data_IF_625890016393
#
_entry.id   IF_625890016393
#
_cell.length_a   1.000
_cell.length_b   1.000
_cell.length_c   1.000
_cell.angle_alpha   90.00
_cell.angle_beta   90.00
_cell.angle_gamma   90.00
#
_symmetry.space_group_name_H-M   'P 1'
#
loop_
_entity.id
_entity.type
_entity.pdbx_description
1 polymer ?
#
# COMPACT_ATOMS: atom_id res chain seq x y z
N UNK A 1 -23.39 -13.49 11.49
CA UNK A 1 -22.44 -13.24 9.96
C UNK A 1 -22.01 -12.12 9.76
N UNK A 2 -20.57 -11.70 9.45
CA UNK A 2 -20.73 -10.16 8.96
C UNK A 2 -21.01 -10.30 7.51
N UNK A 3 -21.29 -9.37 6.88
CA UNK A 3 -20.92 -8.57 5.52
C UNK A 3 -19.76 -8.95 5.19
N UNK A 4 -19.47 -8.58 3.77
CA UNK A 4 -18.31 -8.14 3.21
C UNK A 4 -18.74 -7.45 1.83
N UNK A 5 -18.08 -6.53 1.63
CA UNK A 5 -18.15 -6.11 0.22
C UNK A 5 -16.48 -5.40 -0.55
N UNK A 6 -16.79 -5.71 -1.29
CA UNK A 6 -15.31 -5.61 -1.78
C UNK A 6 -15.47 -4.93 -3.24
N UNK A 7 -14.38 -4.03 -3.39
CA UNK A 7 -14.58 -3.13 -4.78
C UNK A 7 -12.92 -3.36 -5.22
N UNK A 8 -12.78 -3.55 -6.23
CA UNK A 8 -11.33 -3.38 -7.25
C UNK A 8 -11.54 -2.74 -8.48
N UNK A 9 -10.22 -2.47 -8.74
CA UNK A 9 -10.31 -1.07 -9.98
C UNK A 9 -8.86 -1.06 -10.30
N UNK A 10 -8.21 -1.70 -11.40
CA UNK A 10 -7.13 -1.68 -11.96
C UNK A 10 -7.01 -0.58 -11.80
N UNK A 11 -5.42 0.02 -12.16
CA UNK A 11 -4.72 1.17 -12.63
C UNK A 11 -4.16 1.09 -14.08
N UNK A 12 -4.21 -0.19 -14.37
CA UNK A 12 -3.37 -0.31 -15.77
C UNK A 12 -4.64 -1.18 -16.22
N UNK A 13 -4.22 -2.36 -17.64
CA UNK A 13 -4.84 -4.03 -18.04
C UNK A 13 -5.24 -5.10 -16.90
N UNK A 14 -4.37 -4.74 -16.06
CA UNK A 14 -4.65 -5.89 -14.94
C UNK A 14 -4.19 -5.58 -13.23
N UNK A 15 -4.86 -5.86 -12.30
CA UNK A 15 -4.23 -5.42 -11.11
C UNK A 15 -3.67 -6.52 -10.63
N UNK A 16 -2.48 -5.78 -9.41
CA UNK A 16 -1.50 -6.62 -8.85
C UNK A 16 -2.16 -7.19 -7.70
N UNK A 17 -3.17 -6.08 -7.11
CA UNK A 17 -4.06 -6.36 -6.01
C UNK A 17 -4.42 -7.46 -5.93
N UNK A 18 -5.03 -8.47 -4.56
CA UNK A 18 -5.17 -9.29 -4.16
C UNK A 18 -6.29 -9.42 -2.89
N UNK A 19 -7.54 -10.01 -3.09
CA UNK A 19 -8.48 -9.80 -2.14
C UNK A 19 -8.94 -11.57 -1.92
N UNK A 20 -9.04 -11.25 -0.54
CA UNK A 20 -9.30 -13.13 -0.17
C UNK A 20 -10.49 -12.66 0.95
N UNK A 21 -11.48 -13.02 0.91
CA UNK A 21 -12.62 -13.23 1.59
C UNK A 21 -12.97 -14.79 1.77
N UNK A 22 -12.37 -14.73 3.31
CA UNK A 22 -12.97 -15.99 3.85
C UNK A 22 -13.77 -15.74 5.06
N UNK A 23 -14.07 -17.05 5.62
CA UNK A 23 -15.86 -17.61 6.78
C UNK A 23 -15.35 -16.41 8.13
N UNK A 24 -14.60 -16.10 8.10
CA UNK A 24 -13.56 -15.47 9.39
C UNK A 24 -11.98 -14.35 9.33
N UNK A 25 -12.10 -14.22 8.02
CA UNK A 25 -10.65 -13.40 7.79
C UNK A 25 -11.01 -12.97 6.66
N UNK A 26 -10.46 -11.78 6.56
CA UNK A 26 -10.23 -10.74 5.12
C UNK A 26 -9.08 -10.81 4.93
N UNK A 27 -8.26 -10.91 3.98
CA UNK A 27 -6.91 -10.35 3.47
C UNK A 27 -6.74 -9.66 1.96
N UNK A 28 -5.67 -8.93 2.40
CA UNK A 28 -5.72 -7.61 1.40
C UNK A 28 -4.12 -7.90 1.03
N UNK A 29 -4.18 -7.99 -0.39
CA UNK A 29 -2.25 -7.47 -0.65
C UNK A 29 -2.44 -6.61 -1.71
N UNK A 30 -1.67 -5.70 -1.61
CA UNK A 30 -0.85 -4.51 -2.65
C UNK A 30 0.09 -5.37 -3.45
N UNK A 31 0.41 -5.62 -5.02
CA UNK A 31 1.73 -6.12 -5.28
C UNK A 31 2.70 -4.44 -5.57
N UNK A 32 3.59 -5.27 -5.27
CA UNK A 32 4.69 -3.98 -5.09
C UNK A 32 4.69 -3.56 -6.89
N UNK A 33 4.68 -2.40 -7.12
CA UNK A 33 5.39 -2.01 -8.42
C UNK A 33 6.87 -2.01 -8.75
N UNK A 34 7.09 -2.99 -10.08
CA UNK A 34 8.32 -3.12 -10.27
C UNK A 34 8.46 -2.22 -11.69
N UNK A 35 9.63 -1.79 -11.55
CA UNK A 35 10.16 -0.72 -13.09
C UNK A 35 10.93 -1.60 -14.12
N UNK A 36 11.38 -2.64 -13.76
CA UNK A 36 12.17 -3.17 -14.85
C UNK A 36 10.48 -4.74 -14.81
N UNK A 37 10.14 -4.82 -15.75
CA UNK A 37 9.68 -6.13 -16.16
C UNK A 37 10.14 -7.44 -16.02
N UNK A 38 9.32 -7.99 -15.39
CA UNK A 38 9.89 -9.49 -14.85
C UNK A 38 9.03 -10.62 -15.03
N UNK A 39 9.78 -11.70 -15.09
CA UNK A 39 8.57 -13.17 -15.18
C UNK A 39 7.65 -13.03 -14.05
N UNK A 40 8.31 -13.31 -12.99
CA UNK A 40 7.27 -13.11 -11.87
C UNK A 40 6.87 -11.44 -11.40
N UNK A 41 6.33 -10.92 -11.03
CA UNK A 41 6.04 -9.62 -10.49
C UNK A 41 5.10 -9.36 -9.44
N UNK A 42 4.70 -8.00 -8.74
CA UNK A 42 4.07 -7.89 -7.53
C UNK A 42 2.62 -8.53 -7.27
N UNK A 43 2.20 -8.66 -8.32
CA UNK A 43 0.57 -9.29 -8.40
C UNK A 43 0.96 -10.99 -8.81
N UNK A 44 2.14 -11.35 -8.63
CA UNK A 44 2.47 -12.57 -8.84
C UNK A 44 2.72 -13.28 -7.44
N UNK A 45 3.45 -12.36 -6.86
CA UNK A 45 3.82 -12.86 -5.49
C UNK A 45 2.79 -12.15 -4.56
N UNK A 46 1.44 -11.75 -4.50
CA UNK A 46 0.25 -11.12 -4.21
C UNK A 46 -0.15 -12.42 -4.20
N UNK A 47 -0.82 -12.96 -5.23
CA UNK A 47 -1.14 -14.12 -5.55
C UNK A 47 -1.03 -15.61 -5.12
N UNK A 48 0.38 -15.70 -5.09
CA UNK A 48 1.23 -16.90 -4.34
C UNK A 48 0.43 -16.51 -2.40
N UNK A 49 1.02 -15.40 -2.14
CA UNK A 49 0.84 -15.21 -1.03
C UNK A 49 -0.43 -15.38 -0.34
N UNK A 50 -1.50 -14.80 -1.17
CA UNK A 50 -2.90 -14.56 -0.54
C UNK A 50 -2.81 -16.81 -0.50
N UNK A 51 -2.85 -17.46 -1.53
CA UNK A 51 -3.07 -18.77 -1.56
C UNK A 51 -3.03 -19.20 -0.10
N UNK A 52 -1.36 -19.23 -0.12
CA UNK A 52 -0.88 -19.91 1.40
C UNK A 52 -1.73 -19.07 2.70
N UNK A 53 -2.40 -17.87 2.42
CA UNK A 53 -2.66 -17.55 3.54
C UNK A 53 -4.23 -17.96 3.48
N UNK A 54 -4.79 -18.36 2.49
CA UNK A 54 -6.42 -18.74 2.57
C UNK A 54 -6.10 -20.19 3.14
N UNK A 55 -4.94 -21.27 2.91
CA UNK A 55 -5.29 -22.54 3.43
C UNK A 55 -4.60 -22.50 5.27
N UNK A 56 -3.83 -21.07 5.58
CA UNK A 56 -3.36 -21.08 6.94
C UNK A 56 -4.66 -20.63 7.88
N UNK A 57 -5.39 -19.44 7.47
CA UNK A 57 -6.07 -18.94 8.57
C UNK A 57 -7.52 -19.47 9.26
N UNK A 58 -7.77 -20.17 8.02
CA UNK A 58 -9.22 -20.97 9.08
C UNK A 58 -9.00 -22.42 10.11
N UNK A 59 -7.68 -22.71 9.78
CA UNK A 59 -7.32 -23.80 10.56
C UNK A 59 -5.89 -23.42 11.61
N UNK A 60 -5.51 -22.33 12.07
CA UNK A 60 -4.37 -22.31 12.83
C UNK A 60 -4.84 -20.88 13.74
N UNK A 61 -4.52 -21.29 14.90
CA UNK A 61 -4.77 -20.22 16.52
C UNK A 61 -3.84 -19.17 16.90
N UNK A 62 -2.50 -19.73 16.28
CA UNK A 62 -1.75 -18.74 16.15
C UNK A 62 -1.78 -17.31 15.36
N UNK A 63 -0.90 -16.54 16.04
CA UNK A 63 -0.39 -15.04 15.89
C UNK A 63 -0.69 -14.86 14.38
N UNK A 64 -1.37 -13.34 13.95
CA UNK A 64 -1.15 -12.90 12.44
C UNK A 64 0.19 -13.04 11.95
N UNK A 65 1.48 -12.41 12.96
CA UNK A 65 2.39 -12.63 12.72
C UNK A 65 2.80 -13.98 12.37
N UNK A 66 2.83 -14.26 13.13
CA UNK A 66 3.63 -16.20 12.81
C UNK A 66 2.89 -16.94 11.26
N UNK A 67 1.65 -16.68 11.28
CA UNK A 67 1.22 -17.32 9.85
C UNK A 67 1.54 -16.35 8.98
N UNK A 68 1.83 -15.41 9.06
CA UNK A 68 2.54 -14.26 7.88
C UNK A 68 4.02 -14.67 7.29
N UNK A 69 4.41 -15.13 8.29
CA UNK A 69 6.38 -15.53 8.72
C UNK A 69 5.83 -16.85 7.54
N UNK A 70 5.17 -18.00 8.11
CA UNK A 70 5.52 -19.34 7.72
C UNK A 70 4.29 -19.29 6.15
N UNK A 71 3.95 -18.27 5.75
CA UNK A 71 3.42 -18.31 4.57
C UNK A 71 4.30 -17.52 3.90
N UNK A 72 5.18 -16.80 4.14
CA UNK A 72 6.70 -16.01 3.62
C UNK A 72 7.78 -17.21 3.41
N UNK A 73 7.58 -18.05 4.23
CA UNK A 73 8.62 -18.89 4.36
C UNK A 73 8.19 -20.33 3.54
N UNK A 74 7.05 -20.60 3.13
CA UNK A 74 6.71 -21.69 1.88
C UNK A 74 7.46 -20.94 1.12
N UNK A 75 6.82 -19.67 0.78
CA UNK A 75 7.02 -19.05 -1.17
C UNK A 75 8.75 -18.85 -0.96
N UNK A 76 9.07 -18.55 -0.03
CA UNK A 76 10.71 -18.42 -0.10
C UNK A 76 11.43 -20.04 -0.86
N UNK A 77 11.00 -20.68 -0.41
CA UNK A 77 11.80 -22.14 -0.61
C UNK A 77 11.04 -22.81 -1.59
N UNK A 78 9.33 -22.55 -1.93
CA UNK A 78 8.88 -23.26 -3.24
C UNK A 78 9.34 -22.67 -4.73
N UNK A 79 9.79 -20.85 -4.36
CA UNK A 79 9.88 -20.18 -5.48
C UNK A 79 11.40 -20.17 -5.40
N UNK A 80 12.43 -20.24 -4.50
CA UNK A 80 14.03 -19.50 -4.53
C UNK A 80 13.73 -18.25 -4.12
N UNK A 81 13.27 -17.51 -3.27
CA UNK A 81 13.33 -15.77 -3.61
C UNK A 81 14.30 -15.49 -3.02
N UNK A 82 14.49 -14.49 -3.39
CA UNK A 82 15.92 -13.86 -3.07
C UNK A 82 15.84 -12.25 -2.38
N UNK A 83 16.47 -12.29 -0.88
CA UNK A 83 15.91 -10.89 -0.36
C UNK A 83 16.59 -10.21 -1.27
N UNK A 84 15.88 -8.89 -1.16
CA UNK A 84 16.14 -7.23 -2.47
C UNK A 84 16.09 -7.88 -3.97
N UNK A 85 16.14 -8.90 -4.28
CA UNK A 85 15.76 -9.27 -5.37
C UNK A 85 14.43 -9.78 -5.96
N UNK A 86 13.16 -10.27 -5.04
CA UNK A 86 12.27 -10.63 -5.50
C UNK A 86 11.03 -9.56 -5.76
N UNK A 87 10.13 -10.01 -6.00
CA UNK A 87 8.87 -9.30 -6.11
C UNK A 87 8.37 -9.07 -4.34
N UNK A 88 7.35 -8.35 -4.08
CA UNK A 88 7.16 -7.93 -2.87
C UNK A 88 5.52 -7.74 -2.85
N UNK A 89 4.71 -7.58 -1.62
CA UNK A 89 3.63 -7.57 -1.17
C UNK A 89 3.58 -6.69 0.17
N UNK A 90 2.73 -5.49 -0.03
CA UNK A 90 1.90 -5.22 1.19
C UNK A 90 1.26 -6.04 1.88
N UNK A 91 0.78 -6.08 3.12
CA UNK A 91 -0.08 -6.45 3.67
C UNK A 91 -1.06 -6.06 4.78
N UNK A 92 -2.34 -6.46 4.67
CA UNK A 92 -3.50 -6.33 5.42
C UNK A 92 -4.40 -7.25 5.92
N UNK A 93 -4.40 -7.49 7.45
CA UNK A 93 -5.22 -9.01 7.43
C UNK A 93 -6.10 -8.50 8.49
N UNK A 94 -7.15 -9.01 8.49
CA UNK A 94 -8.18 -9.10 9.77
C UNK A 94 -8.64 -10.27 9.48
N UNK A 95 -8.45 -10.54 10.68
CA UNK A 95 -9.26 -12.43 11.66
C UNK A 95 -10.29 -11.51 12.48
N UNK A 96 -10.85 -12.36 13.13
CA UNK A 96 -12.23 -12.14 13.72
C UNK A 96 -12.79 -13.52 14.57
N UNK A 97 -12.53 -13.70 15.95
CA UNK A 97 -13.63 -14.06 16.42
C UNK A 97 -15.18 -14.29 17.00
N UNK A 98 -15.89 -14.64 17.88
CA UNK A 98 -16.84 -13.79 18.53
C UNK A 98 -16.46 -13.02 19.74
N UNK A 99 -15.39 -12.89 20.09
CA UNK A 99 -14.81 -11.89 21.19
C UNK A 99 -13.70 -10.83 20.69
N UNK A 100 -12.80 -11.38 19.67
CA UNK A 100 -11.53 -10.30 19.02
C UNK A 100 -11.59 -9.84 17.34
N UNK A 101 -11.53 -9.06 17.08
CA UNK A 101 -11.42 -8.64 16.06
C UNK A 101 -9.75 -8.35 16.15
N UNK A 102 -9.18 -8.84 15.00
CA UNK A 102 -7.59 -8.78 14.89
C UNK A 102 -7.00 -8.40 13.84
N UNK A 103 -6.22 -7.07 13.42
CA UNK A 103 -5.79 -6.80 12.59
C UNK A 103 -4.43 -6.52 12.33
N UNK A 104 -3.75 -7.17 11.17
CA UNK A 104 -2.53 -6.62 11.24
C UNK A 104 -2.00 -5.40 9.28
N UNK A 105 -1.00 -5.06 9.97
CA UNK A 105 -0.29 -4.63 8.66
C UNK A 105 1.06 -4.55 8.50
N UNK A 106 1.31 -4.40 6.97
CA UNK A 106 2.90 -4.62 6.92
C UNK A 106 2.97 -3.78 5.85
N UNK A 107 3.16 -2.83 5.55
CA UNK A 107 3.36 -1.84 4.78
C UNK A 107 2.75 -0.64 4.35
N UNK A 108 2.25 -0.12 3.41
CA UNK A 108 1.55 1.21 3.11
C UNK A 108 -0.20 0.65 2.57
N UNK A 109 -0.49 -0.65 3.16
CA UNK A 109 -2.12 -0.58 3.05
C UNK A 109 -2.72 -0.71 4.14
N UNK A 110 -3.39 0.09 4.82
CA UNK A 110 -3.91 0.76 6.40
C UNK A 110 -5.18 -0.71 6.18
N UNK A 111 -5.26 -0.69 7.96
CA UNK A 111 -6.86 -1.50 8.23
C UNK A 111 -7.62 0.11 9.20
N UNK A 112 -8.45 0.37 8.79
CA UNK A 112 -8.98 0.95 10.18
C UNK A 112 -10.66 0.24 10.60
N UNK A 113 -10.34 0.52 11.86
CA UNK A 113 -11.54 -0.17 12.50
C UNK A 113 -12.33 0.61 13.18
N UNK A 114 -14.20 1.09 13.05
CA UNK A 114 -14.50 1.95 13.39
C UNK A 114 -15.58 1.29 14.76
N UNK A 115 -14.93 1.97 15.44
CA UNK A 115 -15.14 1.90 17.01
C UNK A 115 -16.39 2.76 17.23
N UNK A 116 -17.34 2.32 18.55
CA UNK A 116 -18.40 3.12 19.07
C UNK A 116 -17.50 4.72 19.73
N UNK A 117 -15.83 4.67 19.83
CA UNK A 117 -15.46 6.00 20.02
C UNK A 117 -14.90 6.86 19.10
N UNK A 118 -14.75 5.74 18.02
CA UNK A 118 -14.53 6.82 16.59
C UNK A 118 -13.66 5.83 15.56
N UNK A 119 -12.93 6.12 14.53
CA UNK A 119 -12.01 5.46 13.69
C UNK A 119 -11.18 5.00 14.48
N UNK A 120 -10.37 3.76 14.28
CA UNK A 120 -8.97 3.31 14.74
C UNK A 120 -8.13 2.86 13.29
N UNK A 121 -7.52 3.91 12.97
CA UNK A 121 -6.78 3.41 11.77
C UNK A 121 -5.51 2.28 12.75
N UNK A 122 -4.62 1.53 12.01
CA UNK A 122 -3.60 1.02 12.02
C UNK A 122 -2.95 0.77 10.76
N UNK A 123 -1.73 1.64 10.59
CA UNK A 123 -0.93 1.99 9.82
C UNK A 123 0.33 1.90 9.94
N UNK A 124 1.75 1.71 9.18
CA UNK A 124 2.51 1.54 8.92
C UNK A 124 3.17 2.71 8.39
N UNK A 125 3.72 3.75 8.68
CA UNK A 125 3.83 4.77 8.37
C UNK A 125 5.09 4.92 7.89
N UNK A 126 6.38 3.65 7.68
CA UNK A 126 7.90 4.24 7.66
C UNK A 126 8.10 4.13 6.49
N UNK A 127 7.85 3.63 5.21
CA UNK A 127 7.62 3.77 3.97
C UNK A 127 7.86 5.95 3.70
N UNK A 128 6.20 5.98 3.91
CA UNK A 128 6.27 7.62 3.99
C UNK A 128 6.80 8.55 4.68
N UNK A 129 7.33 8.10 5.85
CA UNK A 129 8.50 9.21 6.76
C UNK A 129 9.48 8.81 6.02
N UNK A 130 10.60 7.51 5.59
CA UNK A 130 11.40 7.62 4.56
C UNK A 130 11.18 8.41 3.16
N UNK A 131 10.05 8.02 2.92
CA UNK A 131 9.80 9.47 1.54
C UNK A 131 9.81 10.74 1.54
N UNK A 132 9.49 11.15 2.58
CA UNK A 132 9.52 12.43 3.24
C UNK A 132 10.74 12.49 3.75
N UNK A 133 11.61 11.91 4.44
CA UNK A 133 13.09 12.29 5.04
C UNK A 133 13.93 12.67 3.28
N UNK A 134 13.72 11.19 2.15
CA UNK A 134 14.79 11.42 1.07
C UNK A 134 14.06 12.43 0.39
N UNK A 135 12.89 13.09 0.32
CA UNK A 135 12.54 14.36 -0.18
C UNK A 135 13.36 15.72 0.58
N UNK A 136 12.88 15.94 1.77
CA UNK A 136 13.87 16.75 2.49
C UNK A 136 15.51 17.38 2.64
N UNK A 137 15.71 15.76 2.23
CA UNK A 137 17.62 15.72 1.87
C UNK A 137 17.54 16.59 0.43
N UNK A 138 16.65 15.80 -0.36
CA UNK A 138 17.24 16.15 -2.11
C UNK A 138 16.72 17.79 -1.71
N UNK A 139 15.69 18.60 -1.00
CA UNK A 139 15.45 20.23 -1.42
C UNK A 139 16.96 21.08 -0.49
N UNK A 140 17.48 19.96 0.62
CA UNK A 140 18.52 20.59 1.15
C UNK A 140 19.46 20.50 0.54
N UNK A 141 19.81 19.35 -0.09
CA UNK A 141 21.02 19.41 -1.52
C UNK A 141 21.20 20.49 -2.41
N UNK A 142 20.16 20.81 -3.02
CA UNK A 142 19.39 21.79 -3.98
C UNK A 142 19.51 22.97 -3.45
N UNK A 143 19.03 23.46 -2.41
CA UNK A 143 19.52 24.72 -1.89
C UNK A 143 20.84 25.26 -1.83
N UNK A 144 21.46 24.57 -0.99
CA UNK A 144 23.06 24.51 -1.12
C UNK A 144 24.00 24.12 -2.59
N UNK A 145 23.39 24.10 -3.58
CA UNK A 145 24.52 23.85 -4.93
C UNK A 145 24.01 24.87 -5.24
N UNK A 146 25.09 25.80 -5.79
CA UNK A 146 25.51 27.02 -6.47
C UNK A 146 24.78 27.13 -7.58
N UNK A 147 24.52 27.92 -8.44
CA UNK A 147 23.38 28.36 -9.33
C UNK A 147 23.66 27.79 -10.82
N UNK A 148 23.52 26.31 -11.19
CA UNK A 148 24.62 25.64 -12.37
C UNK A 148 23.96 26.89 -13.42
N UNK A 149 25.40 27.48 -14.14
CA UNK A 149 24.84 28.22 -15.68
C UNK A 149 24.21 28.21 -16.27
N UNK A 150 23.45 28.19 -17.12
CA UNK A 150 22.24 27.76 -17.83
C UNK A 150 22.25 27.60 -19.61
N UNK A 151 23.78 26.95 -19.98
CA UNK A 151 24.11 26.63 -21.27
C UNK A 151 24.59 24.61 -21.14
N UNK A 152 24.73 24.47 -20.42
CA UNK A 152 24.93 22.81 -20.35
C UNK A 152 23.91 21.92 -21.18
N UNK A 153 23.96 21.03 -22.27
CA UNK A 153 22.53 20.98 -23.08
C UNK A 153 22.80 19.33 -22.53
N UNK A 154 23.56 18.91 -21.68
CA UNK A 154 23.48 17.45 -21.05
C UNK A 154 22.75 16.92 -19.97
N UNK A 155 22.63 18.51 -18.57
CA UNK A 155 22.18 18.36 -17.65
C UNK A 155 20.67 17.50 -17.64
N UNK A 156 20.84 16.20 -16.85
CA UNK A 156 19.60 15.01 -15.96
C UNK A 156 19.01 16.16 -15.33
N UNK A 157 17.80 16.50 -15.49
CA UNK A 157 17.30 17.75 -14.96
C UNK A 157 16.98 17.20 -13.55
N UNK A 158 17.11 18.07 -12.25
CA UNK A 158 18.20 18.07 -10.93
C UNK A 158 16.58 17.34 -10.08
N UNK A 159 15.69 17.31 -10.86
CA UNK A 159 14.16 17.20 -10.15
C UNK A 159 13.50 16.01 -9.90
N UNK A 160 13.32 15.78 -9.00
CA UNK A 160 12.28 14.28 -7.80
C UNK A 160 11.25 14.39 -9.05
N UNK A 161 10.86 13.24 -9.50
CA UNK A 161 9.90 12.83 -10.25
C UNK A 161 8.53 13.73 -9.47
N UNK A 162 8.11 14.25 -8.61
CA UNK A 162 7.02 14.62 -7.92
C UNK A 162 7.36 16.38 -8.22
N UNK A 163 8.57 16.69 -8.53
CA UNK A 163 8.68 18.15 -8.43
C UNK A 163 8.38 18.39 -10.40
N UNK A 164 9.03 17.26 -10.85
CA UNK A 164 8.86 17.49 -12.38
C UNK A 164 7.13 17.39 -12.99
N UNK A 165 6.27 16.34 -11.99
CA UNK A 165 5.08 16.48 -12.20
C UNK A 165 4.72 18.28 -11.79
N UNK A 166 4.90 18.90 -10.65
CA UNK A 166 4.23 19.98 -10.45
C UNK A 166 4.67 21.23 -11.57
N UNK A 167 6.16 20.70 -12.16
CA UNK A 167 6.20 21.82 -13.48
C UNK A 167 5.86 21.15 -14.88
N UNK A 168 4.78 20.62 -14.87
CA UNK A 168 4.17 19.86 -16.25
C UNK A 168 4.76 19.05 -16.71
N UNK A 169 5.63 18.09 -16.20
CA UNK A 169 6.31 17.36 -16.76
C UNK A 169 5.58 15.86 -17.26
N UNK A 170 4.70 15.76 -16.78
CA UNK A 170 3.66 14.75 -16.92
C UNK A 170 4.41 13.21 -16.65
N UNK A 171 3.46 12.22 -17.01
CA UNK A 171 4.02 10.50 -16.64
C UNK A 171 4.83 10.38 -18.15
N UNK A 172 5.74 11.22 -18.62
CA UNK A 172 6.84 11.00 -19.60
C UNK A 172 7.83 9.77 -19.21
N UNK A 173 9.16 9.75 -20.13
CA UNK A 173 10.02 9.23 -19.77
C UNK A 173 10.77 9.77 -18.59
N UNK A 174 11.29 11.13 -18.61
CA UNK A 174 11.73 11.28 -17.48
C UNK A 174 11.38 11.21 -16.27
N UNK A 175 9.86 11.82 -16.17
CA UNK A 175 9.15 10.95 -14.84
C UNK A 175 9.54 9.55 -14.37
N UNK A 176 9.62 8.70 -15.80
CA UNK A 176 9.89 6.84 -15.12
C UNK A 176 11.66 7.64 -14.91
N UNK A 177 12.42 8.10 -15.29
CA UNK A 177 13.50 7.88 -15.16
C UNK A 177 13.64 8.24 -13.61
N UNK A 178 13.04 9.30 -12.94
CA UNK A 178 13.48 10.03 -11.93
C UNK A 178 12.78 9.57 -10.88
N UNK A 179 11.58 8.73 -11.22
CA UNK A 179 10.87 7.76 -10.40
C UNK A 179 11.90 6.77 -10.01
N UNK A 180 12.45 5.78 -10.92
CA UNK A 180 13.38 4.81 -11.02
C UNK A 180 14.54 5.29 -9.79
N UNK A 181 15.30 6.31 -9.87
CA UNK A 181 16.25 6.99 -9.45
C UNK A 181 15.82 7.04 -7.74
N UNK A 182 14.32 7.27 -7.62
CA UNK A 182 13.74 7.18 -5.98
C UNK A 182 13.44 6.14 -5.60
N UNK A 183 12.79 5.44 -6.69
CA UNK A 183 12.60 3.78 -6.07
C UNK A 183 13.94 2.68 -5.76
N UNK A 184 14.72 3.20 -6.61
CA UNK A 184 16.38 2.80 -6.03
C UNK A 184 17.16 2.88 -5.06
N UNK A 185 16.53 4.53 -4.56
CA UNK A 185 17.15 4.75 -3.35
C UNK A 185 16.29 4.16 -2.07
N UNK A 186 15.13 4.03 -2.27
CA UNK A 186 14.38 3.22 -1.39
C UNK A 186 14.04 1.77 -0.91
N UNK A 187 14.40 1.30 -2.69
CA UNK A 187 14.82 0.08 -2.41
C UNK A 187 15.74 -0.76 -1.68
N UNK A 188 17.05 0.23 -1.18
CA UNK A 188 18.27 -0.02 -0.37
C UNK A 188 17.72 -0.54 1.33
N UNK A 189 16.56 0.21 1.49
CA UNK A 189 15.94 0.13 2.72
C UNK A 189 15.04 -0.55 3.01
N UNK A 190 14.72 -1.43 1.84
CA UNK A 190 13.52 -2.51 2.21
C UNK A 190 14.34 -3.70 3.28
N UNK A 191 13.45 -4.05 4.02
CA UNK A 191 14.01 -5.29 4.66
C UNK A 191 15.27 -5.04 5.61
N UNK A 192 15.72 -3.97 6.42
CA UNK A 192 16.28 -3.75 7.17
C UNK A 192 16.04 -3.17 8.12
N UNK A 193 16.46 -3.12 9.42
CA UNK A 193 16.24 -2.36 10.37
C UNK A 193 16.57 -1.14 10.42
N UNK A 194 15.58 0.00 10.46
CA UNK A 194 15.55 1.49 10.21
C UNK A 194 15.28 1.71 8.73
N UNK A 195 14.75 1.00 7.80
CA UNK A 195 14.42 1.15 6.73
C UNK A 195 12.54 0.63 6.89
N UNK A 196 12.16 0.22 5.33
CA UNK A 196 10.48 0.02 5.57
C UNK A 196 11.02 -1.91 5.88
N UNK A 197 9.12 -2.12 6.63
CA UNK A 197 9.21 -3.60 6.07
C UNK A 197 8.30 -4.15 5.05
N UNK A 198 8.51 -5.53 4.02
CA UNK A 198 7.20 -5.47 3.22
C UNK A 198 7.48 -6.79 2.83
N UNK A 199 5.99 -7.79 2.75
CA UNK A 199 6.77 -9.16 2.41
C UNK A 199 7.01 -9.21 1.39
N UNK A 200 8.35 -9.97 1.23
CA UNK A 200 9.06 -10.50 0.07
C UNK A 200 10.06 -11.56 0.28
N UNK A 201 11.17 -11.83 0.64
CA UNK A 201 11.87 -12.79 1.07
C UNK A 201 12.56 -12.98 2.17
N UNK A 202 12.02 -12.34 3.32
CA UNK A 202 12.77 -12.34 5.04
C UNK A 202 11.63 -12.55 5.40
N UNK A 203 11.35 -13.97 6.11
CA UNK A 203 10.17 -14.31 6.86
C UNK A 203 10.05 -13.49 7.82
N UNK A 204 11.19 -12.51 8.42
CA UNK A 204 11.17 -12.13 9.39
C UNK A 204 10.69 -10.75 9.50
N UNK A 205 9.90 -10.23 8.28
CA UNK A 205 9.41 -9.22 8.29
C UNK A 205 8.36 -8.91 8.41
N UNK A 206 7.36 -10.16 8.71
CA UNK A 206 5.79 -10.38 9.71
C UNK A 206 5.61 -10.12 10.63
N UNK A 207 7.08 -10.31 11.71
CA UNK A 207 7.17 -9.92 12.84
C UNK A 207 7.43 -8.19 12.89
N UNK A 208 7.68 -7.64 12.00
CA UNK A 208 7.81 -6.16 11.95
C UNK A 208 6.33 -5.52 11.48
N UNK A 209 5.27 -6.31 11.32
CA UNK A 209 3.85 -5.72 10.93
C UNK A 209 3.56 -5.25 12.48
N UNK A 210 2.86 -4.10 12.59
CA UNK A 210 1.72 -2.95 12.99
C UNK A 210 0.68 -4.13 13.24
N UNK A 211 -0.10 -4.46 14.83
CA UNK A 211 -1.13 -5.60 15.35
C UNK A 211 -1.75 -4.29 15.75
N UNK A 212 -2.85 -4.86 15.99
CA UNK A 212 -4.41 -4.20 17.02
C UNK A 212 -5.30 -5.63 17.07
N UNK A 213 -5.58 -5.75 17.92
CA UNK A 213 -6.66 -6.24 18.40
C UNK A 213 -8.45 -5.57 19.44
N UNK A 214 -8.89 -5.75 18.88
CA UNK A 214 -10.41 -5.16 19.37
C UNK A 214 -11.18 -5.86 20.12
N UNK A 215 -11.82 -5.46 21.09
CA UNK A 215 -12.95 -6.32 21.05
C UNK A 215 -14.37 -6.54 20.51
N UNK A 216 -14.72 -7.71 19.97
CA UNK A 216 -15.49 -7.90 18.83
C UNK A 216 -16.83 -6.90 18.82
N UNK A 217 -17.20 -6.78 20.38
CA UNK A 217 -18.32 -5.95 20.86
C UNK A 217 -18.57 -4.03 20.22
N UNK A 218 -17.18 -3.76 20.27
CA UNK A 218 -16.76 -1.84 20.14
C UNK A 218 -16.79 -2.03 18.72
N UNK A 219 -16.57 -3.33 17.76
CA UNK A 219 -16.46 -2.56 16.39
C UNK A 219 -17.51 -3.26 15.70
N UNK A 220 -17.75 -2.35 14.83
CA UNK A 220 -19.08 -1.87 14.05
C UNK A 220 -18.88 -2.41 12.79
N UNK A 221 -17.46 -1.51 11.81
CA UNK A 221 -17.17 -2.18 11.01
C UNK A 221 -16.10 -2.00 10.97
N UNK A 222 -14.89 -2.53 9.73
CA UNK A 222 -13.61 -2.42 9.62
C UNK A 222 -13.43 -2.16 7.87
N UNK A 223 -12.76 -0.88 7.14
CA UNK A 223 -12.23 -0.95 6.32
C UNK A 223 -10.93 -1.40 6.16
N UNK A 224 -10.44 -1.85 4.81
CA UNK A 224 -8.86 -2.43 4.27
C UNK A 224 -8.41 -1.81 3.17
N UNK A 225 -7.89 -1.18 2.93
CA UNK A 225 -7.47 -0.06 1.66
C UNK A 225 -5.88 -0.40 1.42
N UNK A 226 -5.96 -0.77 0.20
CA UNK A 226 -5.12 -0.31 -0.75
C UNK A 226 -3.93 1.26 -0.66
N UNK A 227 -2.71 1.42 -1.15
CA UNK A 227 -2.09 2.54 -1.06
C UNK A 227 -2.63 3.61 -2.45
N UNK A 228 -3.64 2.78 -3.38
CA UNK A 228 -4.06 3.39 -4.22
C UNK A 228 -5.43 3.98 -3.98
N UNK A 229 -5.86 3.04 -3.24
CA UNK A 229 -7.48 4.11 -1.97
C UNK A 229 -7.41 4.75 -0.70
N UNK A 230 -6.24 4.96 -0.20
CA UNK A 230 -6.08 5.34 1.13
C UNK A 230 -5.25 6.90 0.75
N UNK A 231 -4.81 6.96 -0.30
CA UNK A 231 -4.36 8.35 -0.99
C UNK A 231 -5.53 8.97 -1.01
N UNK A 232 -6.65 8.75 -0.99
CA UNK A 232 -7.87 9.65 -0.82
C UNK A 232 -8.16 10.62 0.58
N UNK A 233 -7.54 9.98 1.54
CA UNK A 233 -7.22 10.61 2.97
C UNK A 233 -5.91 11.06 2.72
N UNK A 234 -4.85 10.49 2.74
CA UNK A 234 -3.71 11.13 2.68
C UNK A 234 -2.89 12.09 1.78
N UNK A 235 -3.18 11.63 1.04
CA UNK A 235 -2.20 12.51 -0.73
C UNK A 235 -3.01 13.51 -1.07
N UNK A 236 -4.07 13.27 -1.43
CA UNK A 236 -5.65 13.41 -2.15
C UNK A 236 -6.33 14.67 -1.36
N UNK A 237 -6.55 14.56 -0.09
CA UNK A 237 -7.47 15.14 0.77
C UNK A 237 -8.96 15.53 0.29
N UNK A 238 -9.14 14.36 -0.82
CA UNK A 238 -10.60 14.68 -1.15
C UNK A 238 -11.31 14.08 0.15
N UNK A 239 -11.02 12.73 1.21
CA UNK A 239 -11.87 12.93 2.42
C UNK A 239 -11.05 13.37 3.38
N UNK A 240 -11.53 14.38 3.84
CA UNK A 240 -10.83 15.00 5.39
C UNK A 240 -10.17 13.75 6.31
N UNK A 241 -10.61 12.73 6.84
CA UNK A 241 -10.07 11.89 7.08
C UNK A 241 -10.71 10.68 7.40
N UNK A 242 -10.86 9.61 8.23
CA UNK A 242 -10.89 8.40 8.10
C UNK A 242 -12.57 7.93 8.11
N UNK A 243 -13.37 9.30 8.80
CA UNK A 243 -14.72 9.21 9.70
C UNK A 243 -15.19 9.98 8.49
N UNK A 244 -14.98 9.96 7.24
CA UNK A 244 -15.83 11.04 6.06
C UNK A 244 -15.31 9.47 5.20
N UNK A 245 -14.46 9.20 5.13
CA UNK A 245 -14.08 8.46 4.30
C UNK A 245 -15.08 6.71 4.38
N UNK A 246 -15.10 6.30 5.75
CA UNK A 246 -15.81 5.82 6.19
C UNK A 246 -17.17 5.30 6.32
N UNK A 247 -17.67 7.07 6.15
CA UNK A 247 -19.51 7.27 6.05
C UNK A 247 -19.71 7.21 4.52
N UNK A 248 -18.55 8.02 3.75
CA UNK A 248 -19.01 7.46 2.16
C UNK A 248 -18.84 5.66 2.09
N UNK A 249 -18.19 4.89 2.60
CA UNK A 249 -18.41 3.33 2.08
C UNK A 249 -19.65 3.26 2.43
N UNK A 250 -19.77 3.78 3.81
CA UNK A 250 -21.27 2.96 4.39
C UNK A 250 -22.62 3.50 3.89
N UNK A 251 -22.09 4.52 3.25
CA UNK A 251 -23.67 5.10 2.87
C UNK A 251 -23.55 5.56 1.14
N UNK A 252 -23.09 5.14 0.61
CA UNK A 252 -22.78 4.90 -1.00
C UNK A 252 -21.99 3.51 -1.54
N UNK A 253 -21.50 2.73 -0.83
CA UNK A 253 -20.98 1.17 -0.98
C UNK A 253 -19.16 1.70 -1.58
N UNK A 254 -18.05 0.43 -1.04
CA UNK A 254 -16.97 0.63 -1.35
C UNK A 254 -16.92 1.27 -3.13
N UNK A 255 -17.46 0.77 -4.22
CA UNK A 255 -17.92 1.26 -5.34
C UNK A 255 -17.15 2.85 -5.36
N UNK A 256 -18.35 3.32 -4.69
CA UNK A 256 -18.30 5.19 -4.91
C UNK A 256 -16.99 5.68 -4.12
N UNK A 257 -16.35 4.85 -3.33
CA UNK A 257 -15.39 5.98 -2.89
C UNK A 257 -14.06 5.50 -3.85
N UNK A 258 -14.20 4.64 -4.74
CA UNK A 258 -12.98 4.10 -5.57
C UNK A 258 -13.45 5.40 -7.09
N UNK A 259 -14.74 5.59 -6.84
CA UNK A 259 -15.08 6.28 -8.23
C UNK A 259 -14.68 7.88 -7.65
N UNK A 260 -14.76 8.33 -6.85
CA UNK A 260 -14.15 9.30 -6.07
C UNK A 260 -12.77 9.62 -6.26
N UNK A 261 -11.79 8.65 -5.90
CA UNK A 261 -10.84 8.76 -6.29
C UNK A 261 -9.89 8.90 -7.73
N UNK A 262 -10.89 7.64 -8.16
CA UNK A 262 -10.48 7.92 -9.60
C UNK A 262 -10.60 9.28 -10.78
N UNK A 263 -11.80 9.80 -9.78
CA UNK A 263 -12.53 11.23 -10.78
C UNK A 263 -11.45 12.34 -9.62
N UNK A 264 -11.00 12.42 -9.16
CA UNK A 264 -9.58 12.82 -8.62
C UNK A 264 -8.07 12.85 -9.46
N UNK A 265 -8.12 11.34 -9.69
CA UNK A 265 -6.79 11.17 -10.88
C UNK A 265 -7.44 11.47 -12.16
N UNK A 266 -8.35 11.36 -12.65
CA UNK A 266 -9.04 12.05 -13.95
C UNK A 266 -9.18 13.54 -13.87
N UNK A 267 -9.20 14.30 -13.02
CA UNK A 267 -8.91 15.42 -12.67
C UNK A 267 -7.77 16.21 -13.00
N UNK A 268 -6.48 15.71 -12.38
CA UNK A 268 -5.15 15.94 -12.59
C UNK A 268 -4.55 14.88 -13.11
N UNK A 269 -4.75 14.62 -14.91
CA UNK A 269 -4.09 13.75 -15.74
C UNK A 269 -2.56 13.81 -15.49
N UNK A 270 -1.71 14.85 -15.44
CA UNK A 270 -0.60 15.02 -15.62
C UNK A 270 0.25 14.99 -14.02
N UNK A 271 -0.62 14.60 -13.13
CA UNK A 271 -0.24 15.07 -11.95
C UNK A 271 0.38 15.76 -11.23
N UNK A 272 0.15 17.33 -11.82
CA UNK A 272 0.45 18.66 -10.96
C UNK A 272 -0.16 18.78 -9.58
N UNK A 273 -1.48 18.64 -9.31
CA UNK A 273 -1.95 19.10 -8.11
C UNK A 273 -1.72 18.12 -6.97
N UNK A 274 -1.60 16.57 -7.38
CA UNK A 274 -1.54 15.87 -6.73
C UNK A 274 0.02 14.78 -7.43
N UNK A 275 1.13 15.11 -7.27
CA UNK A 275 2.59 14.64 -7.80
C UNK A 275 2.26 13.20 -7.49
N UNK A 276 2.63 12.02 -7.71
CA UNK A 276 2.00 10.51 -7.55
C UNK A 276 3.11 9.48 -8.80
N UNK A 277 3.49 8.00 -8.49
CA UNK A 277 4.00 7.41 -9.00
C UNK A 277 3.32 7.13 -10.45
N UNK A 278 2.47 7.09 -10.83
CA UNK A 278 1.76 6.23 -11.85
C UNK A 278 0.48 7.27 -12.10
N UNK A 279 -0.05 7.22 -13.30
CA UNK A 279 -0.82 8.16 -13.74
C UNK A 279 -2.71 7.72 -12.60
N UNK A 280 -2.62 6.55 -12.56
CA UNK A 280 -3.67 5.35 -11.96
C UNK A 280 -2.85 4.39 -11.07
N UNK A 281 -3.29 4.28 -9.90
CA UNK A 281 -2.99 2.80 -9.21
C UNK A 281 -3.90 2.21 -9.09
N UNK A 282 -3.52 0.85 -9.17
CA UNK A 282 -4.19 -0.05 -8.32
C UNK A 282 -5.17 0.00 -7.50
N UNK A 283 -6.33 -0.36 -7.05
CA UNK A 283 -7.23 0.29 -6.28
C UNK A 283 -8.32 -0.82 -5.42
N UNK A 284 -8.03 -1.23 -4.30
CA UNK A 284 -8.72 -2.61 -3.76
C UNK A 284 -8.89 -2.02 -2.35
N UNK A 285 -10.57 -1.83 -2.06
CA UNK A 285 -11.37 -1.83 -0.83
C UNK A 285 -11.87 -2.72 -0.28
N UNK A 286 -12.14 -3.04 0.64
CA UNK A 286 -12.84 -3.91 1.63
C UNK A 286 -13.79 -2.91 2.67
N UNK A 287 -14.77 -3.74 2.75
CA UNK A 287 -15.37 -3.01 3.81
C UNK A 287 -16.14 -4.38 4.68
N UNK A 288 -15.93 -4.57 5.76
CA UNK A 288 -16.18 -5.85 6.83
C UNK A 288 -17.40 -5.06 8.06
N UNK A 289 -18.71 -5.03 7.72
CA UNK A 289 -20.07 -5.16 8.33
C UNK A 289 -20.34 -5.93 9.39
N UNK A 290 -19.63 -5.39 10.60
CA UNK A 290 -20.66 -6.49 12.04
C UNK A 290 -21.59 -6.61 12.18
N UNK A 291 -22.59 -5.87 12.35
CA UNK A 291 -24.17 -5.14 12.36
C UNK A 291 -25.13 -6.43 11.80
#
# INVERSE_FOLDING_TARGET
MPTVEVAERPGTDRSEDRVVVLPRAVVLLDGATMLTPRERNGGWYAQQLAAELAERLPSQTADLQTILADAITTLVQRYDLVPGDSPSSTVSLLRWDDEVVEGLVLADSPVVAFTDSGPRPLTDDRLAALRESNRRSEDQDRRQADPVRPDSVDATPPTGFRDRLRTGGGFGEGHRAALGAAMGRTARLRNVPGGFWVAEARPEAAFQAMVAAWPRAEVRDVLLASDGVSCGVDDYGIFPDWTAFGERARTAGVQAVLDDVRAAEESDPDGRRWPRAKRHDDQSLVHVDFR
#
